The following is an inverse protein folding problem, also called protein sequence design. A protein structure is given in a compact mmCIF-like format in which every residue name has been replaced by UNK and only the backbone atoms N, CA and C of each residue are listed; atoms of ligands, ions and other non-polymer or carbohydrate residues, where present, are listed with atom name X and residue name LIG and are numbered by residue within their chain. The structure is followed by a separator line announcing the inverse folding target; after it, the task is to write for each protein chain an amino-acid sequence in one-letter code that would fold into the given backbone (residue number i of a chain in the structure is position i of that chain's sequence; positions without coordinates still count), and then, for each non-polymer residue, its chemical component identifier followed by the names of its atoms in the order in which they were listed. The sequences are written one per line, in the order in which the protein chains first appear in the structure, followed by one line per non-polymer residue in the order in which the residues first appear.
data_IF_668003812361
#
_entry.id   IF_668003812361
#
_cell.length_a   1.000
_cell.length_b   1.000
_cell.length_c   1.000
_cell.angle_alpha   90.00
_cell.angle_beta   90.00
_cell.angle_gamma   90.00
#
_symmetry.space_group_name_H-M   'P 1'
#
loop_
_entity.id
_entity.type
_entity.pdbx_description
1 polymer ?
#
# COMPACT_ATOMS: atom_id res chain seq x y z
N UNK A 1 28.61 -30.66 0.57
CA UNK A 1 28.09 -29.53 1.28
C UNK A 1 27.10 -29.85 1.16
N UNK A 2 26.53 -31.15 1.87
CA UNK A 2 24.61 -30.95 2.04
C UNK A 2 24.02 -30.36 2.27
N UNK A 3 23.45 -29.45 1.04
CA UNK A 3 22.71 -28.46 2.25
C UNK A 3 21.56 -29.41 3.23
N UNK A 4 21.52 -29.07 4.59
CA UNK A 4 20.66 -28.80 5.70
C UNK A 4 19.33 -28.78 5.45
N UNK A 5 18.13 -29.30 5.27
CA UNK A 5 16.96 -29.49 4.82
C UNK A 5 16.32 -28.12 5.29
N UNK A 6 15.87 -26.88 4.83
CA UNK A 6 15.25 -25.94 5.41
C UNK A 6 13.72 -26.58 5.75
N UNK A 7 13.81 -26.15 7.10
CA UNK A 7 12.15 -26.50 7.87
C UNK A 7 11.27 -25.94 7.15
N UNK A 8 10.60 -26.39 6.99
CA UNK A 8 9.26 -26.03 6.16
C UNK A 8 8.43 -24.98 6.68
N UNK A 9 8.68 -24.37 7.91
CA UNK A 9 8.28 -23.72 8.69
C UNK A 9 9.00 -22.25 8.41
N UNK A 10 10.49 -22.49 8.63
CA UNK A 10 11.62 -21.38 8.24
C UNK A 10 10.97 -20.62 6.48
N UNK A 11 11.10 -22.06 5.99
CA UNK A 11 10.79 -21.42 4.75
C UNK A 11 9.25 -20.17 4.39
N UNK A 12 8.02 -20.82 4.89
CA UNK A 12 7.11 -19.69 5.26
C UNK A 12 7.12 -19.06 5.92
N UNK A 13 8.02 -18.78 6.97
CA UNK A 13 8.26 -17.19 7.23
C UNK A 13 9.01 -16.15 6.52
N UNK A 14 9.90 -16.96 5.63
CA UNK A 14 11.10 -16.02 5.26
C UNK A 14 10.27 -15.65 4.04
N UNK A 15 9.32 -16.19 3.31
CA UNK A 15 8.20 -16.14 2.42
C UNK A 15 7.40 -14.77 2.56
N UNK A 16 6.81 -15.50 4.37
CA UNK A 16 5.15 -13.65 4.37
C UNK A 16 6.46 -12.39 5.08
N UNK A 17 7.96 -12.61 5.11
CA UNK A 17 8.58 -11.71 5.48
C UNK A 17 8.48 -11.30 4.25
N UNK A 18 9.48 -11.49 3.17
CA UNK A 18 9.40 -11.02 1.70
C UNK A 18 8.49 -10.57 1.43
N UNK A 19 7.48 -11.13 1.29
CA UNK A 19 6.22 -10.68 1.13
C UNK A 19 5.62 -9.55 1.31
N UNK A 20 5.92 -9.24 2.75
CA UNK A 20 5.49 -8.14 3.68
C UNK A 20 7.03 -6.91 3.26
N UNK A 21 7.54 -6.79 2.27
CA UNK A 21 8.73 -5.90 2.12
C UNK A 21 8.09 -5.76 0.26
N UNK A 22 7.71 -6.62 -0.18
CA UNK A 22 8.21 -6.79 -1.70
C UNK A 22 6.33 -5.56 -2.01
N UNK A 23 5.19 -6.34 -1.21
CA UNK A 23 4.06 -5.85 -1.96
C UNK A 23 4.05 -4.46 -1.62
N UNK A 24 4.38 -3.40 -0.84
CA UNK A 24 4.51 -1.88 -0.01
C UNK A 24 5.54 -1.57 -1.62
N UNK A 25 6.83 -2.38 -1.20
CA UNK A 25 8.27 -1.72 -2.66
C UNK A 25 7.48 -2.12 -3.91
N UNK A 26 6.95 -2.74 -4.23
CA UNK A 26 6.40 -2.60 -5.96
C UNK A 26 5.79 -1.74 -5.83
N UNK A 27 4.16 -2.05 -5.15
CA UNK A 27 3.29 -0.95 -5.18
C UNK A 27 3.92 0.75 -5.06
N UNK A 28 4.99 0.95 -4.41
CA UNK A 28 5.31 2.93 -4.41
C UNK A 28 5.96 2.80 -5.40
N UNK A 29 7.03 1.67 -5.98
CA UNK A 29 7.30 2.04 -7.23
C UNK A 29 7.12 1.91 -8.62
N UNK A 30 5.81 1.23 -8.94
CA UNK A 30 4.55 1.62 -9.66
C UNK A 30 4.14 2.90 -9.55
N UNK A 31 3.73 3.35 -8.07
CA UNK A 31 3.26 4.55 -8.19
C UNK A 31 3.49 5.85 -8.82
N UNK A 32 5.32 5.84 -7.95
CA UNK A 32 6.01 6.73 -8.31
C UNK A 32 6.59 6.94 -9.99
N UNK A 33 6.22 5.83 -10.40
CA UNK A 33 7.09 5.69 -12.16
C UNK A 33 6.02 6.06 -12.88
N UNK A 34 4.39 5.61 -12.22
CA UNK A 34 2.73 6.12 -13.02
C UNK A 34 2.38 7.61 -12.75
N UNK A 35 3.35 8.37 -11.85
CA UNK A 35 2.84 9.56 -11.25
C UNK A 35 2.67 10.58 -12.45
N UNK A 36 3.44 10.48 -13.59
CA UNK A 36 3.31 11.33 -15.06
C UNK A 36 2.16 10.86 -15.72
N UNK A 37 1.90 9.62 -15.65
CA UNK A 37 0.39 9.50 -16.61
C UNK A 37 -0.94 9.41 -15.63
N UNK A 38 -0.95 9.19 -14.57
CA UNK A 38 -2.12 9.61 -13.64
C UNK A 38 -2.64 11.07 -13.78
N UNK A 39 -1.34 12.12 -13.57
CA UNK A 39 -1.62 13.35 -13.72
C UNK A 39 -2.45 13.84 -14.88
N UNK A 40 -1.67 13.55 -15.72
CA UNK A 40 -1.87 13.62 -17.59
C UNK A 40 -3.50 13.04 -17.99
N UNK A 41 -3.54 11.99 -17.35
CA UNK A 41 -5.11 11.28 -17.61
C UNK A 41 -6.11 11.97 -17.20
N UNK A 42 -5.92 12.50 -15.39
CA UNK A 42 -6.84 13.49 -14.62
C UNK A 42 -6.84 14.80 -15.58
N UNK A 43 -5.76 15.05 -16.10
CA UNK A 43 -5.63 16.57 -16.58
C UNK A 43 -5.39 17.49 -15.44
N UNK A 44 -4.47 17.39 -14.35
CA UNK A 44 -4.66 17.45 -13.39
C UNK A 44 -3.14 18.65 -13.23
N UNK A 45 -3.54 19.97 -12.69
CA UNK A 45 -2.67 20.78 -12.71
C UNK A 45 -1.67 20.46 -11.27
N UNK A 46 -0.16 20.89 -11.06
CA UNK A 46 0.81 20.75 -10.26
C UNK A 46 -0.42 20.73 -8.63
N UNK A 47 -0.97 21.67 -8.35
CA UNK A 47 -1.24 21.96 -7.47
C UNK A 47 -2.23 20.86 -7.00
N UNK A 48 -3.86 20.57 -7.77
CA UNK A 48 -4.48 19.56 -8.11
C UNK A 48 -3.60 17.99 -7.55
N UNK A 49 -2.85 17.99 -8.47
CA UNK A 49 -1.89 16.40 -8.08
C UNK A 49 -1.45 16.69 -6.52
N UNK A 50 -1.21 18.04 -5.80
CA UNK A 50 -0.64 18.36 -4.22
C UNK A 50 -1.90 17.28 -3.11
N UNK A 51 -3.06 17.46 -3.70
CA UNK A 51 -3.99 17.43 -2.88
C UNK A 51 -4.19 15.95 -3.04
N UNK A 52 -4.57 15.26 -4.26
CA UNK A 52 -4.21 13.88 -4.71
C UNK A 52 -3.38 12.86 -3.89
N UNK A 53 -2.13 13.34 -3.73
CA UNK A 53 -0.79 12.92 -3.07
C UNK A 53 -0.95 13.20 -1.83
N UNK A 54 -1.63 14.38 -1.05
CA UNK A 54 -1.96 14.50 0.39
C UNK A 54 -2.83 13.19 1.00
N UNK A 55 -4.20 12.61 0.07
CA UNK A 55 -4.50 11.62 0.51
C UNK A 55 -3.54 10.42 0.78
N UNK A 56 -2.27 10.46 0.26
CA UNK A 56 -1.25 8.85 0.85
C UNK A 56 -0.79 9.40 2.27
N UNK A 57 -0.27 10.80 2.48
CA UNK A 57 0.05 11.05 3.47
C UNK A 57 -1.30 10.53 5.16
N UNK A 58 -2.46 11.53 4.49
CA UNK A 58 -3.59 11.10 5.34
C UNK A 58 -3.68 9.72 5.55
N UNK A 59 -3.72 8.76 5.08
CA UNK A 59 -3.89 7.60 4.78
C UNK A 59 -2.80 6.81 5.76
N UNK A 60 -1.32 7.36 5.53
CA UNK A 60 -0.26 6.42 5.90
C UNK A 60 -0.39 6.74 7.88
N UNK A 61 -0.55 8.12 7.64
CA UNK A 61 -0.72 8.78 9.07
C UNK A 61 -1.78 8.00 9.88
N UNK A 62 -2.87 7.97 9.31
CA UNK A 62 -4.36 7.26 9.90
C UNK A 62 -3.18 5.92 10.45
N UNK A 63 -3.23 5.06 9.34
CA UNK A 63 -2.60 3.61 9.37
C UNK A 63 -1.91 3.44 10.58
N UNK A 64 -0.52 4.22 10.80
CA UNK A 64 0.58 4.30 11.85
C UNK A 64 0.25 4.53 13.06
N UNK A 65 -0.68 5.36 13.32
CA UNK A 65 -1.66 5.56 14.24
C UNK A 65 -3.00 4.55 14.87
N UNK A 66 -3.40 4.02 13.92
CA UNK A 66 -4.35 2.52 13.94
C UNK A 66 -3.22 1.73 14.32
N UNK A 67 -2.60 1.45 14.30
CA UNK A 67 -1.76 -0.09 14.11
C UNK A 67 -1.92 -0.38 15.62
N UNK A 68 -1.00 0.19 16.24
CA UNK A 68 -1.15 -0.28 18.20
C UNK A 68 -2.67 -0.61 18.46
N UNK A 69 -3.39 -0.25 18.35
CA UNK A 69 -4.85 -0.43 18.63
C UNK A 69 -5.38 -1.98 18.17
N UNK A 70 -5.42 -1.67 16.84
CA UNK A 70 -5.50 -2.87 15.71
C UNK A 70 -4.70 -4.15 16.56
N UNK A 71 -3.63 -3.96 16.24
CA UNK A 71 -2.34 -5.45 17.17
C UNK A 71 -2.81 -5.56 18.57
N UNK A 72 -2.99 -4.76 19.56
CA UNK A 72 -3.05 -5.20 20.73
C UNK A 72 -4.94 -6.03 20.73
N UNK A 73 -5.99 -5.65 19.66
CA UNK A 73 -7.06 -6.24 19.76
C UNK A 73 -7.37 -7.37 19.13
N UNK A 74 -6.67 -7.19 17.98
CA UNK A 74 -6.46 -8.39 16.85
C UNK A 74 -4.94 -9.73 16.78
N UNK A 75 -4.35 -9.15 17.65
CA UNK A 75 -2.75 -9.28 17.38
C UNK A 75 -2.32 -9.21 15.68
N UNK A 76 -0.57 -9.34 15.65
CA UNK A 76 0.20 -8.96 14.69
C UNK A 76 -0.18 -9.36 12.92
N UNK A 77 -0.74 -10.89 13.40
CA UNK A 77 -0.50 -11.29 11.89
C UNK A 77 -2.02 -11.14 11.29
N UNK A 78 -3.04 -10.83 11.37
CA UNK A 78 -4.00 -10.02 10.69
C UNK A 78 -4.34 -8.78 10.27
N UNK A 79 -3.89 -8.06 11.25
CA UNK A 79 -3.20 -6.82 10.76
C UNK A 79 -2.28 -6.35 9.89
N UNK A 80 -1.39 -7.19 9.53
CA UNK A 80 -0.47 -7.28 8.70
C UNK A 80 -0.74 -7.85 6.96
N UNK A 81 -1.99 -8.65 7.58
CA UNK A 81 -2.46 -9.08 6.47
C UNK A 81 -3.63 -8.11 5.37
N UNK A 82 -5.09 -7.12 6.83
CA UNK A 82 -5.87 -5.99 6.33
C UNK A 82 -4.50 -5.29 5.69
N UNK A 83 -3.61 -4.80 6.09
CA UNK A 83 -2.60 -3.59 5.01
C UNK A 83 -2.12 -3.99 4.03
N UNK A 84 -1.41 -5.42 3.73
CA UNK A 84 -1.10 -6.29 2.27
C UNK A 84 -2.56 -5.93 1.73
N UNK A 85 -3.70 -6.39 2.34
CA UNK A 85 -5.00 -6.41 1.19
C UNK A 85 -5.31 -4.79 0.93
N UNK A 86 -5.53 -4.09 1.65
CA UNK A 86 -5.98 -2.49 1.68
C UNK A 86 -4.75 -1.53 0.66
N UNK A 87 -3.22 -2.22 0.50
CA UNK A 87 -2.35 -1.88 -0.41
C UNK A 87 -3.01 -2.35 -2.06
N UNK A 88 -3.14 -3.38 -2.38
CA UNK A 88 -3.52 -4.25 -2.96
C UNK A 88 -4.99 -3.70 -3.49
N UNK A 89 -5.76 -3.33 -3.04
CA UNK A 89 -7.03 -2.43 -3.02
C UNK A 89 -7.05 -0.80 -3.99
N UNK A 90 -5.78 -0.65 -2.79
CA UNK A 90 -5.51 0.86 -3.39
C UNK A 90 -5.10 1.28 -4.55
N UNK A 91 -4.22 0.43 -4.73
CA UNK A 91 -3.61 0.26 -6.18
C UNK A 91 -4.69 -0.28 -7.35
N UNK A 92 -5.45 -0.74 -7.23
CA UNK A 92 -6.71 -0.93 -7.97
C UNK A 92 -7.35 0.53 -8.17
N UNK A 93 -8.05 0.85 -6.82
CA UNK A 93 -8.48 2.13 -7.00
C UNK A 93 -8.08 3.12 -7.60
N UNK A 94 -6.33 3.61 -7.63
CA UNK A 94 -5.87 4.19 -8.67
C UNK A 94 -6.10 4.01 -9.90
N UNK A 95 -6.08 2.71 -10.32
CA UNK A 95 -5.84 2.29 -12.02
C UNK A 95 -7.63 2.92 -12.12
N UNK A 96 -7.99 2.63 -11.66
CA UNK A 96 -10.06 2.91 -12.06
C UNK A 96 -9.90 4.35 -11.48
N UNK A 97 -9.30 4.75 -10.68
CA UNK A 97 -9.68 6.49 -10.95
C UNK A 97 -8.70 7.40 -12.35
N UNK A 98 -7.91 7.09 -12.15
CA UNK A 98 -7.32 7.17 -13.45
C UNK A 98 -8.22 7.01 -15.32
N UNK A 99 -8.48 5.77 -14.94
CA UNK A 99 -9.51 5.34 -16.59
C UNK A 99 -10.57 5.64 -15.97
N UNK A 100 -11.30 6.53 -15.11
CA UNK A 100 -12.69 7.31 -15.46
C UNK A 100 -12.25 8.74 -15.14
N UNK A 101 -11.15 9.20 -15.28
CA UNK A 101 -10.32 10.82 -14.99
C UNK A 101 -11.18 11.43 -13.72
N UNK A 102 -11.08 10.62 -12.70
CA UNK A 102 -12.05 10.68 -11.20
C UNK A 102 -10.72 11.22 -10.30
N UNK A 103 -10.09 12.70 -10.11
CA UNK A 103 -9.11 12.68 -8.83
C UNK A 103 -9.30 12.14 -7.74
N UNK A 104 -10.59 12.60 -7.20
CA UNK A 104 -10.76 12.25 -5.89
C UNK A 104 -10.67 10.61 -5.59
N UNK A 105 -11.16 9.84 -7.04
CA UNK A 105 -11.21 8.24 -6.93
C UNK A 105 -9.48 8.26 -6.57
N UNK A 106 -8.68 9.05 -7.51
CA UNK A 106 -6.97 8.44 -7.46
C UNK A 106 -6.50 8.76 -5.66
N UNK A 107 -7.04 10.01 -5.45
CA UNK A 107 -6.84 10.27 -3.99
C UNK A 107 -7.01 9.30 -2.41
N UNK A 108 -8.63 8.86 -2.87
CA UNK A 108 -8.79 7.29 -2.05
C UNK A 108 -8.09 6.16 -1.96
N UNK A 109 -7.35 6.31 -3.23
CA UNK A 109 -6.85 5.10 -3.58
C UNK A 109 -5.65 4.49 -2.89
N UNK A 110 -5.14 6.38 -3.28
CA UNK A 110 -3.96 6.55 -2.59
C UNK A 110 -3.87 6.80 -1.18
N UNK A 111 -4.75 7.40 -0.47
CA UNK A 111 -5.22 6.84 0.97
C UNK A 111 -4.83 5.50 1.34
N UNK A 112 -6.02 4.44 0.59
CA UNK A 112 -5.42 3.03 1.20
C UNK A 112 -4.75 2.37 0.88
N UNK A 113 -3.52 2.76 0.27
CA UNK A 113 -2.49 2.77 0.05
C UNK A 113 -1.62 2.96 1.24
N UNK A 114 -1.07 4.60 1.25
CA UNK A 114 -0.65 4.99 3.00
C UNK A 114 -1.65 4.21 4.03
N UNK A 115 -2.53 4.02 3.87
CA UNK A 115 -3.11 3.04 5.00
C UNK A 115 -2.35 1.84 5.17
N UNK A 116 -2.58 1.01 4.28
CA UNK A 116 -2.08 0.00 4.10
C UNK A 116 -0.74 -0.70 4.24
N UNK A 117 0.57 0.64 4.06
CA UNK A 117 1.75 0.31 4.54
C UNK A 117 1.59 0.69 5.77
N UNK A 118 1.31 2.36 6.23
CA UNK A 118 0.87 2.19 7.58
C UNK A 118 0.55 1.32 8.53
N UNK A 119 -0.17 0.62 8.22
CA UNK A 119 -0.43 -0.93 9.15
C UNK A 119 0.01 -1.38 9.07
N UNK A 120 1.06 -1.47 8.20
CA UNK A 120 2.13 -2.93 8.22
C UNK A 120 3.72 -2.59 8.41
N UNK A 121 4.10 -1.76 8.41
CA UNK A 121 5.35 -1.00 9.38
C UNK A 121 5.30 -1.29 10.76
#
# INVERSE_FOLDING_TARGET
MDSVPVDPQVRRHRVALNLCFAIPGVSLATWVTRTPDVRDGLGASTAEMGLVLFGMSIGSMLGILAAGALVARYATRPVIIAGMALVLAGVGVVALGTGTSAALLVACGLMFVGAGIGLSE
#
